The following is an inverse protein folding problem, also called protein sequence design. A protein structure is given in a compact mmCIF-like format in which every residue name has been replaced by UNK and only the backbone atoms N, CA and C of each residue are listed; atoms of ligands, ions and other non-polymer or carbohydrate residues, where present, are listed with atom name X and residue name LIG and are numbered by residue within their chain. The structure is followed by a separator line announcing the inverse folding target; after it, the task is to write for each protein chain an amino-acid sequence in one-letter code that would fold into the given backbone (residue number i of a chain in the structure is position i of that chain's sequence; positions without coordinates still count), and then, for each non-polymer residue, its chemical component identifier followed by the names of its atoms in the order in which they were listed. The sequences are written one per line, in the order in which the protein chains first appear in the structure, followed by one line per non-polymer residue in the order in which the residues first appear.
data_IF_831085984268
#
_entry.id   IF_831085984268
#
_cell.length_a   1.000
_cell.length_b   1.000
_cell.length_c   1.000
_cell.angle_alpha   90.00
_cell.angle_beta   90.00
_cell.angle_gamma   90.00
#
_symmetry.space_group_name_H-M   'P 1'
#
loop_
_entity.id
_entity.type
_entity.pdbx_description
1 polymer ?
#
# COMPACT_ATOMS: atom_id res chain seq x y z
N UNK A 1 14.17 13.13 -13.04
CA UNK A 1 13.53 13.05 -14.66
C UNK A 1 13.79 14.53 -14.64
N UNK A 2 13.15 15.28 -13.94
CA UNK A 2 13.00 17.20 -14.15
C UNK A 2 14.47 17.82 -13.61
N UNK A 3 14.76 17.59 -13.01
CA UNK A 3 16.80 17.41 -12.60
C UNK A 3 17.37 17.67 -13.98
N UNK A 4 17.46 15.91 -14.56
CA UNK A 4 18.05 15.95 -15.78
C UNK A 4 18.14 16.53 -17.09
N UNK A 5 16.48 17.17 -16.89
CA UNK A 5 15.80 18.23 -18.10
C UNK A 5 15.81 19.30 -18.08
N UNK A 6 16.46 19.78 -16.61
CA UNK A 6 17.19 21.16 -16.52
C UNK A 6 18.32 21.32 -16.51
N UNK A 7 19.37 19.99 -16.46
CA UNK A 7 20.47 20.02 -17.06
C UNK A 7 21.01 19.92 -18.84
N UNK A 8 19.55 19.65 -18.99
CA UNK A 8 19.58 19.16 -20.68
C UNK A 8 19.52 20.69 -21.31
N UNK A 9 18.39 21.54 -20.13
CA UNK A 9 17.66 22.78 -21.13
C UNK A 9 18.89 23.54 -20.96
N UNK A 10 19.95 23.45 -20.15
CA UNK A 10 21.30 24.64 -19.74
C UNK A 10 21.85 24.18 -21.17
N UNK A 11 22.55 22.84 -21.22
CA UNK A 11 23.09 22.44 -22.54
C UNK A 11 22.36 22.93 -24.09
N UNK A 12 21.03 22.82 -23.87
CA UNK A 12 20.40 23.64 -25.33
C UNK A 12 20.53 24.76 -25.39
N UNK A 13 20.48 25.35 -24.28
CA UNK A 13 20.47 27.02 -24.50
C UNK A 13 22.43 27.43 -24.98
N UNK A 14 23.21 26.76 -24.29
CA UNK A 14 24.94 26.78 -24.86
C UNK A 14 25.22 26.52 -26.30
N UNK A 15 24.33 25.69 -26.41
CA UNK A 15 24.54 25.14 -28.09
C UNK A 15 23.92 26.15 -29.13
N UNK A 16 22.60 26.72 -28.46
CA UNK A 16 22.05 27.49 -29.22
C UNK A 16 22.83 28.75 -29.47
N UNK A 17 23.46 28.96 -28.71
CA UNK A 17 24.20 30.64 -28.53
C UNK A 17 25.92 30.43 -29.77
N UNK A 18 26.31 28.97 -29.77
CA UNK A 18 27.36 28.75 -30.41
C UNK A 18 27.09 28.30 -31.58
N UNK A 19 26.15 27.63 -32.20
CA UNK A 19 26.36 27.07 -33.00
C UNK A 19 25.51 27.81 -34.38
N UNK A 20 25.89 27.51 -35.13
CA UNK A 20 24.97 28.42 -36.85
C UNK A 20 23.49 28.35 -36.80
N UNK A 21 22.95 29.36 -36.90
CA UNK A 21 21.28 29.23 -36.88
C UNK A 21 20.70 28.44 -38.24
N UNK A 22 21.52 28.25 -39.37
CA UNK A 22 21.37 27.93 -40.68
C UNK A 22 21.66 26.11 -40.15
N UNK A 23 22.53 25.80 -39.27
CA UNK A 23 22.78 24.19 -39.45
C UNK A 23 22.10 23.55 -37.93
N UNK A 24 21.29 24.44 -37.37
CA UNK A 24 20.67 23.85 -36.13
C UNK A 24 18.96 22.94 -36.69
N UNK A 25 19.51 21.40 -35.85
CA UNK A 25 18.61 20.77 -35.59
C UNK A 25 18.17 20.36 -34.50
N UNK A 26 16.95 19.96 -34.24
CA UNK A 26 16.99 19.04 -32.73
C UNK A 26 17.89 18.17 -32.09
N UNK A 27 18.21 17.57 -32.90
CA UNK A 27 18.95 16.12 -32.88
C UNK A 27 20.59 17.13 -32.53
N UNK A 28 21.09 17.56 -32.90
CA UNK A 28 22.36 18.78 -32.56
C UNK A 28 22.39 19.42 -31.08
N UNK A 29 21.29 19.85 -30.75
CA UNK A 29 20.78 20.44 -29.75
C UNK A 29 20.64 19.82 -28.43
N UNK A 30 19.55 18.64 -28.54
CA UNK A 30 19.52 17.35 -27.26
C UNK A 30 20.65 16.50 -27.22
N UNK A 31 21.15 17.22 -26.08
CA UNK A 31 22.15 15.93 -25.44
C UNK A 31 21.60 14.69 -24.31
N UNK A 32 21.09 13.80 -24.77
CA UNK A 32 20.64 13.19 -23.77
C UNK A 32 21.37 12.05 -22.35
N UNK A 33 22.67 12.37 -22.72
CA UNK A 33 23.63 12.27 -21.16
C UNK A 33 23.64 12.20 -20.08
N UNK A 34 23.00 13.72 -19.82
CA UNK A 34 22.48 13.88 -18.60
C UNK A 34 21.05 13.69 -17.92
N UNK A 35 20.03 13.58 -19.06
CA UNK A 35 18.85 12.23 -18.54
C UNK A 35 19.29 11.05 -18.10
N UNK A 36 19.71 10.39 -18.76
CA UNK A 36 20.08 9.14 -18.83
C UNK A 36 21.07 8.67 -17.47
N UNK A 37 21.89 9.16 -17.27
CA UNK A 37 22.57 9.59 -16.10
C UNK A 37 21.93 9.78 -14.36
N UNK A 38 20.62 10.66 -14.65
CA UNK A 38 20.32 11.43 -13.77
C UNK A 38 18.77 9.88 -13.64
N UNK A 39 18.33 9.37 -14.26
CA UNK A 39 18.14 7.98 -14.10
C UNK A 39 18.89 6.85 -13.69
N UNK A 40 20.03 6.70 -14.04
CA UNK A 40 21.01 5.61 -13.64
C UNK A 40 21.82 5.85 -12.25
N UNK A 41 21.85 7.45 -12.21
CA UNK A 41 21.69 7.52 -10.32
C UNK A 41 20.90 7.04 -9.43
N UNK A 42 19.93 7.73 -9.81
CA UNK A 42 18.42 7.51 -8.70
C UNK A 42 18.15 5.80 -8.33
N UNK A 43 18.23 4.81 -9.98
CA UNK A 43 17.83 3.26 -9.15
C UNK A 43 19.21 3.02 -9.00
N UNK A 44 20.52 3.80 -8.79
CA UNK A 44 21.56 2.50 -8.47
C UNK A 44 22.36 3.05 -7.28
N UNK A 45 21.76 4.35 -6.79
CA UNK A 45 22.35 4.73 -5.75
C UNK A 45 21.46 5.50 -4.47
N UNK A 46 20.10 5.88 -4.93
CA UNK A 46 18.65 6.14 -3.85
C UNK A 46 18.88 5.20 -2.78
N UNK A 47 18.62 5.99 -1.91
CA UNK A 47 18.00 5.31 -0.58
C UNK A 47 16.75 4.70 -0.51
N UNK A 48 15.41 5.65 -1.51
CA UNK A 48 14.33 4.99 -1.94
C UNK A 48 14.64 3.72 -3.34
N UNK A 49 15.45 3.63 -3.58
CA UNK A 49 15.86 2.48 -4.59
C UNK A 49 16.28 1.37 -3.86
N UNK A 50 15.42 0.06 -3.41
CA UNK A 50 15.84 -0.31 -2.50
C UNK A 50 15.77 -2.01 -2.99
N UNK A 51 16.60 -2.83 -2.96
CA UNK A 51 17.11 -4.08 -3.07
C UNK A 51 15.51 -4.39 -3.09
N UNK A 52 14.80 -5.40 -3.69
CA UNK A 52 13.47 -6.25 -2.84
C UNK A 52 13.98 -7.36 -2.32
N UNK A 53 13.17 -7.42 -1.42
CA UNK A 53 13.28 -8.10 0.12
C UNK A 53 12.10 -9.27 -0.48
N UNK A 54 12.64 -10.63 -0.72
CA UNK A 54 11.84 -11.54 -1.48
C UNK A 54 12.22 -12.84 -0.47
N UNK A 55 12.23 -12.77 0.23
CA UNK A 55 12.38 -13.93 1.32
C UNK A 55 10.70 -15.03 1.62
N UNK A 56 9.86 -14.06 1.38
CA UNK A 56 8.47 -14.85 0.75
C UNK A 56 7.64 -13.50 -0.11
N UNK A 57 6.23 -14.29 -0.65
CA UNK A 57 5.37 -13.28 -1.14
C UNK A 57 5.09 -12.20 -0.14
N UNK A 58 4.74 -12.47 1.20
CA UNK A 58 4.05 -11.20 1.99
C UNK A 58 5.66 -10.38 2.23
N UNK A 59 6.50 -10.61 2.24
CA UNK A 59 7.55 -9.92 2.53
C UNK A 59 8.11 -8.95 1.08
N UNK A 60 7.85 -8.93 0.03
CA UNK A 60 7.91 -8.68 -1.21
C UNK A 60 6.80 -7.56 -1.45
N UNK A 61 5.17 -8.23 -0.76
CA UNK A 61 3.86 -7.60 -0.65
C UNK A 61 4.22 -6.13 -0.09
N UNK A 62 4.63 -6.40 1.43
CA UNK A 62 4.74 -5.46 2.59
C UNK A 62 5.55 -4.16 1.66
N UNK A 63 6.88 -5.03 1.22
CA UNK A 63 7.71 -4.26 0.96
C UNK A 63 7.51 -3.13 -0.26
N UNK A 64 6.55 -3.37 -0.94
CA UNK A 64 5.99 -2.58 -1.94
C UNK A 64 4.79 -1.71 -1.56
N UNK A 65 4.54 -1.89 -0.48
CA UNK A 65 3.21 -0.58 0.12
C UNK A 65 4.24 -0.54 1.43
N UNK A 66 5.46 -0.28 1.52
CA UNK A 66 6.34 0.37 2.81
C UNK A 66 5.97 2.03 2.34
N UNK A 67 5.90 2.79 3.40
CA UNK A 67 5.81 4.26 3.65
C UNK A 67 7.34 4.56 4.56
N UNK A 68 8.19 5.75 4.26
CA UNK A 68 9.28 5.71 4.91
C UNK A 68 9.33 7.06 4.66
N UNK A 69 9.77 7.78 5.90
CA UNK A 69 9.94 8.95 6.49
C UNK A 69 11.58 9.32 6.30
N UNK A 70 12.03 8.57 5.42
CA UNK A 70 13.52 8.57 5.55
C UNK A 70 13.79 8.95 4.36
N UNK A 71 14.67 9.46 3.54
CA UNK A 71 15.79 9.58 2.08
C UNK A 71 15.79 10.98 2.21
N UNK A 72 16.56 11.06 0.39
CA UNK A 72 16.28 12.35 0.26
C UNK A 72 15.28 13.18 0.59
N UNK A 73 15.15 14.54 0.97
CA UNK A 73 13.80 15.66 0.79
C UNK A 73 13.34 14.69 1.98
N UNK A 74 13.31 13.97 2.84
CA UNK A 74 12.60 13.41 4.16
C UNK A 74 13.77 13.78 5.34
N UNK A 75 13.41 13.34 6.38
CA UNK A 75 14.03 13.13 7.53
C UNK A 75 15.67 12.53 7.70
N UNK A 76 16.28 12.86 8.30
CA UNK A 76 17.60 12.19 8.87
C UNK A 76 17.47 11.45 10.36
N UNK A 77 17.32 10.35 10.05
CA UNK A 77 17.40 9.35 11.31
C UNK A 77 17.61 9.93 12.82
N UNK A 78 18.93 10.32 12.36
CA UNK A 78 19.49 11.89 13.91
C UNK A 78 18.24 12.80 14.49
N UNK A 79 18.25 13.25 13.26
CA UNK A 79 17.02 14.54 13.56
C UNK A 79 15.42 14.05 13.75
N UNK A 80 15.38 12.53 13.59
CA UNK A 80 13.87 12.50 13.65
C UNK A 80 13.71 12.09 15.48
N UNK A 81 12.97 13.13 15.64
CA UNK A 81 12.35 13.04 17.23
C UNK A 81 11.49 12.22 17.67
N UNK A 82 10.94 11.65 18.96
CA UNK A 82 9.83 10.88 19.89
C UNK A 82 8.66 10.94 18.76
N UNK A 83 8.03 12.66 18.79
CA UNK A 83 6.91 13.43 17.98
C UNK A 83 6.49 12.82 16.95
N UNK A 84 7.73 12.72 15.88
CA UNK A 84 7.43 12.44 14.24
C UNK A 84 7.46 10.15 14.30
N UNK A 85 7.56 9.95 15.52
CA UNK A 85 7.78 8.34 15.30
C UNK A 85 5.99 7.84 16.28
N UNK A 86 5.73 8.55 16.84
CA UNK A 86 4.67 8.10 17.56
C UNK A 86 3.27 8.26 16.32
N UNK A 87 1.96 7.36 16.95
CA UNK A 87 0.87 6.89 16.10
C UNK A 87 0.46 8.57 16.25
N UNK A 88 0.06 8.94 15.19
CA UNK A 88 -1.13 9.97 14.74
C UNK A 88 -2.02 9.40 14.84
N UNK A 89 -3.67 10.23 15.49
CA UNK A 89 -4.92 9.62 15.24
C UNK A 89 -5.17 9.92 13.80
N UNK A 90 -4.74 10.87 12.62
CA UNK A 90 -4.75 11.01 11.67
C UNK A 90 -4.19 9.49 10.61
N UNK A 91 -3.32 8.81 11.30
CA UNK A 91 -2.80 7.65 10.60
C UNK A 91 -4.07 6.36 10.63
N UNK A 92 -5.77 6.51 11.14
CA UNK A 92 -6.46 5.36 11.22
C UNK A 92 -7.06 5.80 10.09
N UNK A 93 -6.92 4.02 8.87
CA UNK A 93 -7.09 3.73 7.96
C UNK A 93 -6.03 4.26 6.79
N UNK A 94 -4.93 4.69 6.89
CA UNK A 94 -3.98 5.06 6.42
C UNK A 94 -2.69 4.37 6.29
N UNK A 95 -1.82 4.61 7.40
CA UNK A 95 -1.04 4.09 7.94
C UNK A 95 -1.21 2.81 9.02
N UNK A 96 -0.54 1.77 9.17
CA UNK A 96 -0.92 1.06 10.34
C UNK A 96 -0.10 1.13 11.47
N UNK A 97 -0.71 1.27 12.28
CA UNK A 97 -0.42 1.43 14.02
C UNK A 97 0.83 0.50 14.61
N UNK A 98 0.48 -0.89 13.35
CA UNK A 98 1.30 -2.21 14.21
C UNK A 98 2.16 -2.16 13.77
N UNK A 99 2.51 -2.29 12.02
CA UNK A 99 3.52 -2.78 11.14
C UNK A 99 4.69 -1.51 11.37
N UNK A 100 5.75 -2.20 12.37
CA UNK A 100 6.61 -1.05 11.73
C UNK A 100 7.89 -1.66 12.54
N UNK A 101 9.24 -1.77 12.12
CA UNK A 101 10.39 -2.23 12.56
C UNK A 101 10.90 -1.99 13.65
N UNK A 102 11.04 -2.70 14.41
CA UNK A 102 11.11 -2.93 15.95
C UNK A 102 12.73 -1.76 16.52
N UNK A 103 13.46 -1.95 15.50
CA UNK A 103 14.81 -0.97 15.57
C UNK A 103 14.87 0.40 15.91
N UNK A 104 16.24 0.65 15.17
CA UNK A 104 16.04 2.53 15.53
C UNK A 104 15.78 2.94 14.52
N UNK A 105 14.87 2.53 13.66
CA UNK A 105 13.58 3.51 12.42
C UNK A 105 12.71 2.86 12.74
N UNK A 106 11.93 2.63 14.30
CA UNK A 106 10.63 2.88 14.77
C UNK A 106 9.63 3.99 14.58
N UNK A 107 8.25 4.04 13.88
CA UNK A 107 7.70 4.98 13.55
C UNK A 107 8.54 6.12 12.34
N UNK A 108 9.63 5.60 11.53
CA UNK A 108 10.30 6.08 10.45
C UNK A 108 9.74 5.20 9.25
N UNK A 109 9.63 3.89 9.39
CA UNK A 109 9.31 2.98 8.32
C UNK A 109 7.66 2.43 8.68
N UNK A 110 6.71 2.65 7.91
CA UNK A 110 5.36 2.00 8.18
C UNK A 110 4.94 1.28 7.16
N UNK A 111 3.70 0.77 7.16
CA UNK A 111 3.07 0.09 5.40
C UNK A 111 1.74 0.85 5.38
N UNK A 112 1.40 1.02 4.16
CA UNK A 112 -0.20 1.60 4.18
C UNK A 112 -1.20 0.20 4.76
N UNK A 113 -2.22 1.06 4.85
CA UNK A 113 -3.51 0.45 5.69
C UNK A 113 -3.84 -0.42 4.88
N UNK A 114 -5.12 -1.46 5.15
CA UNK A 114 -5.56 -2.69 3.56
C UNK A 114 -6.29 -1.75 2.76
N UNK A 115 -7.11 -0.51 3.29
CA UNK A 115 -7.88 0.16 2.32
C UNK A 115 -6.97 1.50 1.64
N UNK A 116 -5.96 1.79 2.46
CA UNK A 116 -5.50 3.20 2.09
C UNK A 116 -4.97 3.33 0.35
N UNK A 117 -5.40 4.47 -0.37
CA UNK A 117 -4.98 4.59 -1.25
C UNK A 117 -4.34 6.30 -1.32
N UNK A 118 -3.51 6.05 -2.18
CA UNK A 118 -2.80 7.57 -2.51
C UNK A 118 -3.54 8.29 -3.75
N UNK A 119 -4.17 10.21 -3.23
CA UNK A 119 -4.82 10.19 -4.31
C UNK A 119 -3.82 10.78 -5.18
N UNK A 120 -4.14 11.69 -6.04
CA UNK A 120 -3.08 12.52 -7.56
C UNK A 120 -2.43 13.17 -6.76
N UNK A 121 -2.84 14.03 -5.94
CA UNK A 121 -2.52 14.98 -4.58
C UNK A 121 -0.82 14.67 -4.05
N UNK A 122 -1.09 13.15 -3.91
CA UNK A 122 0.23 12.73 -2.97
C UNK A 122 -0.36 11.97 -1.44
N UNK A 123 -1.80 12.82 -0.85
CA UNK A 123 -2.34 12.56 0.00
C UNK A 123 -2.85 10.89 0.32
N UNK A 124 -3.60 10.41 1.96
CA UNK A 124 -3.46 9.02 1.66
C UNK A 124 -4.80 8.96 2.36
N UNK A 125 -6.02 8.73 1.07
CA UNK A 125 -7.38 8.53 1.53
C UNK A 125 -7.15 7.35 2.03
N UNK A 126 -8.85 7.27 2.77
CA UNK A 126 -9.48 5.83 3.05
C UNK A 126 -10.63 6.06 2.73
N UNK A 127 -11.79 4.44 2.90
CA UNK A 127 -12.99 4.83 2.53
C UNK A 127 -13.84 4.71 3.59
N UNK A 128 -15.34 5.41 3.71
CA UNK A 128 -16.00 5.56 4.60
C UNK A 128 -17.43 5.65 3.82
N UNK A 129 -18.46 4.61 4.45
CA UNK A 129 -19.59 4.34 4.03
C UNK A 129 -20.22 5.56 4.52
N UNK A 130 -21.03 6.20 3.77
CA UNK A 130 -22.00 7.42 3.92
C UNK A 130 -23.17 7.22 4.88
N UNK A 131 -23.47 8.10 5.84
CA UNK A 131 -24.67 8.14 6.44
C UNK A 131 -25.73 9.20 6.37
N UNK A 132 -26.93 8.89 6.43
CA UNK A 132 -28.00 9.60 5.80
C UNK A 132 -29.23 9.52 6.73
N UNK A 133 -29.24 10.39 7.84
CA UNK A 133 -30.01 10.77 8.58
C UNK A 133 -30.32 9.88 9.48
N UNK A 134 -29.00 8.73 9.76
CA UNK A 134 -28.98 7.65 10.73
C UNK A 134 -29.21 6.58 10.28
N UNK A 135 -29.24 6.46 8.90
CA UNK A 135 -29.10 5.10 7.88
C UNK A 135 -28.12 5.35 6.99
N UNK A 136 -27.17 3.85 7.30
CA UNK A 136 -26.04 4.01 6.74
C UNK A 136 -26.24 3.03 4.86
N UNK A 137 -25.89 3.83 4.13
CA UNK A 137 -25.68 3.53 2.84
C UNK A 137 -24.53 2.78 2.70
N UNK A 138 -24.94 2.31 1.20
CA UNK A 138 -24.09 1.59 0.61
C UNK A 138 -22.90 2.59 -0.63
N UNK A 139 -23.01 4.27 -0.33
CA UNK A 139 -22.09 4.73 -0.98
C UNK A 139 -20.72 4.60 -0.24
N UNK A 140 -19.77 4.49 -1.45
CA UNK A 140 -18.21 4.76 -0.66
C UNK A 140 -17.75 5.77 -0.60
N UNK A 141 -17.49 6.96 0.45
CA UNK A 141 -16.64 7.77 -0.45
C UNK A 141 -15.17 8.09 0.33
N UNK A 142 -14.01 7.81 -0.55
CA UNK A 142 -12.09 8.42 -0.08
C UNK A 142 -12.60 9.65 0.30
N UNK A 143 -12.11 9.52 2.24
CA UNK A 143 -11.96 11.04 2.57
C UNK A 143 -10.26 11.10 2.89
N UNK A 144 -9.71 12.15 2.53
CA UNK A 144 -8.86 12.68 3.46
C UNK A 144 -8.42 13.04 4.66
N UNK A 145 -7.43 13.09 5.30
CA UNK A 145 -7.13 13.40 6.69
C UNK A 145 -7.99 14.71 7.39
N UNK A 146 -7.95 15.71 6.47
CA UNK A 146 -8.80 16.99 6.59
C UNK A 146 -9.87 17.55 6.43
N UNK A 147 -10.37 16.34 5.57
CA UNK A 147 -11.86 16.18 5.37
C UNK A 147 -12.25 15.09 6.29
N UNK A 148 -11.80 14.03 6.74
CA UNK A 148 -11.88 13.28 7.78
C UNK A 148 -12.68 13.89 8.97
N UNK A 149 -11.56 15.00 9.79
CA UNK A 149 -11.48 15.83 10.52
C UNK A 149 -13.16 16.44 10.71
N UNK A 150 -13.29 17.04 9.55
CA UNK A 150 -15.30 17.75 9.70
C UNK A 150 -16.34 17.19 9.69
N UNK A 151 -16.06 15.56 9.91
CA UNK A 151 -17.14 15.01 10.41
C UNK A 151 -17.10 13.97 11.07
N UNK A 152 -18.29 13.20 11.64
CA UNK A 152 -18.37 12.59 12.23
C UNK A 152 -18.22 10.61 12.12
N UNK A 153 -17.43 9.63 12.73
CA UNK A 153 -17.17 8.52 11.88
C UNK A 153 -17.45 7.58 13.13
N UNK A 154 -18.86 6.88 12.86
CA UNK A 154 -18.46 5.64 13.43
C UNK A 154 -18.17 4.51 13.30
N UNK A 155 -17.68 3.43 14.37
CA UNK A 155 -16.65 2.26 14.01
C UNK A 155 -17.97 1.28 12.89
N UNK A 156 -16.77 0.21 12.67
CA UNK A 156 -17.46 -0.93 11.84
C UNK A 156 -18.40 -1.78 12.31
N UNK A 157 -18.42 -1.80 13.88
CA UNK A 157 -18.59 -2.87 14.57
C UNK A 157 -20.28 -2.27 15.32
N UNK A 158 -20.79 -1.16 15.25
CA UNK A 158 -21.87 -0.76 15.33
C UNK A 158 -22.82 -1.48 14.64
N UNK A 159 -23.78 -1.75 15.57
CA UNK A 159 -24.96 -2.68 15.14
C UNK A 159 -25.85 -2.10 14.42
N UNK A 160 -26.46 -2.47 13.25
CA UNK A 160 -27.08 -2.15 12.13
C UNK A 160 -28.16 -3.10 12.05
N UNK A 161 -29.34 -2.46 11.20
CA UNK A 161 -30.34 -3.46 10.86
C UNK A 161 -30.20 -4.08 9.18
N UNK A 162 -30.85 -4.88 8.94
CA UNK A 162 -31.09 -4.64 7.42
C UNK A 162 -31.34 -3.75 6.35
N UNK A 163 -32.13 -2.21 6.98
CA UNK A 163 -32.20 -1.66 6.55
C UNK A 163 -31.27 -0.78 6.33
N UNK A 164 -29.95 -0.56 7.26
CA UNK A 164 -28.97 0.21 7.42
C UNK A 164 -28.89 1.13 8.72
N UNK A 165 -30.41 0.98 9.55
CA UNK A 165 -30.52 1.74 10.41
C UNK A 165 -29.58 1.02 11.81
N UNK A 166 -29.27 2.39 12.56
CA UNK A 166 -28.34 1.68 13.82
C UNK A 166 -29.85 1.13 14.83
N UNK A 167 -28.76 0.05 14.89
CA UNK A 167 -30.18 -0.76 16.42
C UNK A 167 -29.94 -0.09 17.84
N UNK A 168 -28.96 0.71 18.03
CA UNK A 168 -28.12 1.30 19.44
C UNK A 168 -28.53 2.63 19.56
N UNK A 169 -29.33 3.51 20.59
CA UNK A 169 -29.47 4.33 21.13
C UNK A 169 -28.20 5.37 20.59
N UNK A 170 -27.16 5.23 21.16
CA UNK A 170 -26.25 6.08 20.99
C UNK A 170 -24.99 4.85 20.32
N UNK A 171 -24.20 5.81 19.43
CA UNK A 171 -23.44 4.99 18.80
C UNK A 171 -21.64 5.48 19.16
N UNK A 172 -21.03 4.79 19.66
CA UNK A 172 -19.96 5.26 19.51
C UNK A 172 -18.95 5.77 18.48
N UNK A 173 -18.47 6.89 18.43
CA UNK A 173 -17.71 7.74 17.26
C UNK A 173 -16.87 7.87 17.77
N UNK A 174 -15.88 8.34 16.54
CA UNK A 174 -14.63 9.42 16.38
C UNK A 174 -14.42 10.83 15.69
N UNK A 175 -14.69 11.61 16.77
CA UNK A 175 -14.44 12.98 16.13
C UNK A 175 -13.26 13.92 16.04
N UNK A 176 -12.84 14.69 15.53
CA UNK A 176 -11.66 15.27 15.26
C UNK A 176 -10.90 15.64 16.52
N UNK A 177 -9.95 15.21 15.82
CA UNK A 177 -8.49 15.15 16.86
C UNK A 177 -8.71 13.49 17.52
N UNK A 178 -9.23 12.64 17.26
CA UNK A 178 -9.19 11.48 17.85
C UNK A 178 -10.10 11.55 19.41
N UNK A 179 -10.78 11.97 19.20
CA UNK A 179 -11.73 12.35 20.44
C UNK A 179 -12.89 10.56 20.34
N UNK A 180 -12.93 10.45 21.35
CA UNK A 180 -14.46 9.25 21.39
C UNK A 180 -15.51 9.85 21.69
N UNK A 181 -16.42 9.85 21.45
CA UNK A 181 -17.49 10.18 21.96
C UNK A 181 -19.03 8.89 21.55
N UNK A 182 -20.17 8.60 22.80
CA UNK A 182 -21.77 8.38 22.52
C UNK A 182 -22.39 9.40 22.00
N UNK A 183 -23.09 9.15 20.67
CA UNK A 183 -23.44 10.23 20.31
C UNK A 183 -25.13 9.40 19.60
N UNK A 184 -25.89 10.39 18.89
CA UNK A 184 -27.49 9.87 18.54
C UNK A 184 -26.69 9.36 17.35
N UNK A 185 -27.66 8.61 16.80
CA UNK A 185 -27.38 8.10 15.49
C UNK A 185 -27.36 8.80 14.39
N UNK A 186 -28.37 10.14 14.66
CA UNK A 186 -28.66 11.26 13.43
C UNK A 186 -27.56 12.01 13.18
N UNK A 187 -26.79 11.57 14.20
CA UNK A 187 -25.28 13.04 13.90
C UNK A 187 -24.44 12.05 13.49
N UNK A 188 -24.23 11.34 13.12
CA UNK A 188 -23.63 10.58 12.49
C UNK A 188 -23.32 10.55 10.86
N UNK A 189 -22.26 10.96 10.35
CA UNK A 189 -22.10 11.73 8.87
C UNK A 189 -21.56 10.07 7.97
N UNK A 190 -20.21 9.08 8.80
CA UNK A 190 -19.99 8.06 8.28
C UNK A 190 -19.61 6.66 9.20
N UNK A 191 -19.36 5.59 8.63
CA UNK A 191 -19.21 4.81 9.20
C UNK A 191 -17.80 4.06 8.93
N UNK A 192 -17.08 3.33 9.13
CA UNK A 192 -16.07 2.48 8.64
C UNK A 192 -16.62 1.45 7.98
N UNK A 193 -15.63 0.98 6.95
CA UNK A 193 -16.06 -0.02 5.98
C UNK A 193 -15.64 -1.98 6.57
N UNK A 194 -14.90 -1.54 6.87
CA UNK A 194 -14.26 -2.81 7.72
C UNK A 194 -13.43 -2.26 9.23
N UNK A 195 -13.87 -3.57 10.13
CA UNK A 195 -13.18 -3.63 11.24
C UNK A 195 -11.66 -3.60 11.52
N UNK A 196 -10.92 -4.35 10.20
CA UNK A 196 -9.46 -4.39 9.84
C UNK A 196 -9.17 -3.29 8.68
N UNK A 197 -10.08 -2.06 8.62
CA UNK A 197 -9.47 -0.77 8.08
C UNK A 197 -8.49 -0.50 8.23
N UNK A 198 -7.89 0.09 9.85
CA UNK A 198 -6.50 0.22 10.42
C UNK A 198 -5.12 -0.32 10.34
N UNK A 199 -5.45 -1.74 9.75
CA UNK A 199 -3.90 -2.63 9.81
C UNK A 199 -4.20 -2.63 8.23
N UNK A 200 -2.48 -3.12 7.98
CA UNK A 200 -1.73 -3.55 7.47
C UNK A 200 -2.22 -4.95 6.91
N UNK A 201 -1.78 -5.45 5.34
CA UNK A 201 -1.58 -6.28 5.05
C UNK A 201 -1.00 -7.50 6.09
N UNK A 202 0.18 -7.58 6.36
CA UNK A 202 0.67 -8.58 7.14
C UNK A 202 0.04 -8.63 8.57
N UNK A 203 -0.36 -7.39 9.30
CA UNK A 203 -1.05 -7.37 10.31
C UNK A 203 -2.59 -7.70 10.33
N UNK A 204 -2.90 -7.94 9.36
CA UNK A 204 -4.30 -8.67 9.23
C UNK A 204 -4.60 -9.71 8.54
N UNK A 205 -2.93 -10.35 8.80
CA UNK A 205 -3.03 -12.32 8.61
C UNK A 205 -3.23 -12.76 10.32
N UNK A 206 -3.00 -11.89 11.30
CA UNK A 206 -2.52 -12.35 12.58
C UNK A 206 -4.12 -12.96 12.83
N UNK A 207 -4.86 -13.94 12.90
CA UNK A 207 -5.93 -14.23 13.88
C UNK A 207 -5.98 -13.92 15.12
N UNK A 208 -7.52 -13.65 15.85
CA UNK A 208 -7.58 -12.95 17.90
C UNK A 208 -6.48 -11.85 17.26
N UNK A 209 -6.41 -10.60 16.63
CA UNK A 209 -5.33 -9.91 16.71
C UNK A 209 -5.80 -9.06 17.66
N UNK A 210 -7.52 -8.94 18.20
CA UNK A 210 -7.79 -8.51 19.24
C UNK A 210 -6.86 -8.61 20.65
N UNK A 211 -6.99 -9.69 20.96
CA UNK A 211 -6.83 -10.44 22.51
C UNK A 211 -5.35 -10.49 22.28
N UNK A 212 -4.25 -10.26 21.16
CA UNK A 212 -2.86 -9.56 21.39
C UNK A 212 -2.50 -7.95 21.67
N UNK A 213 -1.58 -7.81 22.49
CA UNK A 213 -1.02 -6.68 23.15
C UNK A 213 0.08 -6.34 21.67
N UNK A 214 0.16 -4.88 21.53
CA UNK A 214 0.57 -4.03 20.39
C UNK A 214 1.85 -4.29 20.38
N UNK A 215 2.87 -4.69 21.04
CA UNK A 215 4.23 -5.28 21.03
C UNK A 215 4.70 -6.27 20.04
N UNK A 216 3.63 -7.60 20.65
CA UNK A 216 3.60 -8.57 20.28
C UNK A 216 3.16 -8.87 19.22
N UNK A 217 2.08 -8.20 18.74
CA UNK A 217 1.45 -7.72 17.26
C UNK A 217 2.19 -7.40 16.62
N UNK A 218 3.05 -6.61 17.01
CA UNK A 218 4.30 -5.90 15.79
C UNK A 218 5.29 -6.86 15.42
N UNK A 219 5.61 -7.80 16.44
CA UNK A 219 6.65 -9.03 16.65
C UNK A 219 6.19 -9.81 15.53
N UNK A 220 4.68 -10.57 16.00
CA UNK A 220 4.17 -11.25 14.77
C UNK A 220 4.35 -11.04 13.40
N UNK A 221 3.85 -8.99 13.05
CA UNK A 221 3.76 -8.98 11.86
C UNK A 221 4.99 -9.26 10.74
N UNK A 222 5.93 -8.39 11.77
CA UNK A 222 7.71 -8.53 11.25
C UNK A 222 8.22 -10.02 10.56
N UNK A 223 8.30 -10.67 11.94
CA UNK A 223 8.42 -12.24 11.85
C UNK A 223 7.79 -12.99 10.75
N UNK A 224 6.22 -12.42 10.08
CA UNK A 224 5.70 -13.11 9.01
C UNK A 224 6.48 -13.03 7.66
N UNK A 225 6.80 -12.02 7.42
CA UNK A 225 7.58 -11.54 6.25
C UNK A 225 9.23 -12.39 6.42
N UNK A 226 9.87 -12.65 7.47
CA UNK A 226 10.43 -13.62 8.08
C UNK A 226 10.67 -14.86 7.38
N UNK A 227 9.51 -15.73 7.29
CA UNK A 227 9.11 -16.61 7.08
C UNK A 227 9.65 -17.50 5.99
N UNK A 228 10.80 -18.56 5.84
CA UNK A 228 11.04 -18.88 4.95
C UNK A 228 9.77 -20.21 4.03
N UNK A 229 10.37 -20.51 2.55
CA UNK A 229 9.57 -21.03 2.08
C UNK A 229 10.09 -22.91 2.24
N UNK A 230 8.77 -23.44 2.60
CA UNK A 230 8.97 -24.76 2.74
C UNK A 230 9.12 -25.90 1.36
N UNK A 231 9.63 -26.62 0.95
CA UNK A 231 9.77 -27.90 0.17
C UNK A 231 8.32 -27.97 -0.13
N UNK A 232 7.45 -28.06 0.87
CA UNK A 232 6.24 -28.27 0.71
C UNK A 232 5.27 -27.29 1.77
N UNK A 233 4.33 -26.11 1.24
CA UNK A 233 3.86 -25.39 1.72
C UNK A 233 2.25 -25.87 2.58
N UNK A 234 2.25 -25.66 3.75
CA UNK A 234 0.74 -26.05 3.68
C UNK A 234 0.36 -24.75 4.16
N UNK A 235 -1.45 -24.75 3.94
CA UNK A 235 -1.86 -23.66 4.13
C UNK A 235 -2.63 -23.69 5.56
N UNK A 236 -2.60 -22.99 6.72
CA UNK A 236 -3.11 -22.75 7.79
C UNK A 236 -4.35 -23.46 8.10
N UNK A 237 -4.73 -24.35 9.59
CA UNK A 237 -6.03 -24.66 10.03
C UNK A 237 -6.86 -23.23 10.44
N UNK A 238 -6.45 -22.68 10.81
CA UNK A 238 -6.99 -21.16 11.20
C UNK A 238 -6.35 -19.80 10.69
N UNK A 239 -7.40 -19.64 9.77
CA UNK A 239 -6.86 -18.02 9.04
C UNK A 239 -7.49 -16.81 9.07
N UNK A 240 -7.49 -15.46 8.23
CA UNK A 240 -8.02 -14.46 9.01
C UNK A 240 -9.11 -14.14 7.74
N UNK A 241 -8.39 -14.71 6.60
CA UNK A 241 -9.41 -14.42 5.09
C UNK A 241 -8.48 -13.83 3.64
N UNK A 242 -7.36 -12.79 4.75
CA UNK A 242 -6.28 -12.14 3.78
C UNK A 242 -5.46 -12.83 3.25
N UNK A 243 -5.05 -13.85 3.96
CA UNK A 243 -3.51 -14.95 2.86
C UNK A 243 -4.78 -15.05 1.16
N UNK A 244 -5.51 -15.36 0.49
CA UNK A 244 -5.61 -15.72 -0.45
C UNK A 244 -5.59 -14.12 -1.41
N UNK A 245 -6.00 -13.28 -0.76
CA UNK A 245 -6.24 -11.85 -1.41
C UNK A 245 -4.23 -11.66 -1.82
N UNK A 246 -3.64 -11.84 -0.35
CA UNK A 246 -2.34 -11.23 0.03
C UNK A 246 -1.35 -12.19 -1.17
N UNK A 247 -1.71 -13.66 -1.15
CA UNK A 247 -0.84 -14.06 -1.91
C UNK A 247 -1.50 -14.13 -3.41
N UNK A 248 -2.73 -13.76 -4.25
CA UNK A 248 -3.14 -12.97 -5.46
C UNK A 248 -2.25 -11.93 -5.44
N UNK A 249 -2.39 -11.28 -5.03
CA UNK A 249 -2.00 -9.48 -4.96
C UNK A 249 -0.26 -9.70 -4.86
N UNK A 250 0.43 -10.26 -4.48
CA UNK A 250 1.85 -9.85 -4.33
C UNK A 250 2.18 -10.76 -5.23
N UNK A 251 2.11 -11.37 -6.47
CA UNK A 251 1.96 -11.38 -7.74
C UNK A 251 3.25 -12.46 -7.78
N UNK A 252 3.24 -13.65 -7.04
CA UNK A 252 3.98 -14.71 -7.33
C UNK A 252 3.50 -15.81 -7.17
N UNK A 253 1.76 -15.72 -7.31
CA UNK A 253 0.73 -17.03 -7.74
C UNK A 253 0.25 -17.20 -9.49
N UNK A 254 0.45 -17.89 -10.21
CA UNK A 254 0.20 -18.20 -11.59
C UNK A 254 -1.45 -17.81 -11.28
N UNK A 255 -1.85 -16.60 -12.16
CA UNK A 255 -3.65 -16.65 -12.39
C UNK A 255 -3.91 -16.44 -13.72
N UNK A 256 -4.80 -17.04 -14.00
CA UNK A 256 -5.51 -17.03 -15.32
C UNK A 256 -6.18 -15.64 -15.53
N UNK A 257 -6.10 -15.15 -16.93
CA UNK A 257 -6.04 -13.86 -17.65
C UNK A 257 -7.68 -14.14 -17.94
N UNK A 258 -7.95 -15.35 -18.69
CA UNK A 258 -9.54 -15.26 -19.41
C UNK A 258 -9.62 -16.63 -18.40
N UNK A 259 -10.99 -16.74 -18.47
CA UNK A 259 -11.82 -17.94 -18.62
C UNK A 259 -11.79 -19.44 -19.82
N UNK A 260 -11.25 -20.41 -19.37
CA UNK A 260 -11.49 -21.27 -20.01
C UNK A 260 -11.48 -22.32 -19.77
N UNK A 261 -10.89 -23.44 -20.39
CA UNK A 261 -10.58 -25.00 -20.26
C UNK A 261 -8.89 -25.10 -19.85
N UNK A 262 -8.48 -25.82 -19.28
CA UNK A 262 -7.23 -26.28 -19.41
C UNK A 262 -6.91 -27.63 -20.79
N UNK A 263 -6.28 -26.98 -20.98
CA UNK A 263 -5.68 -28.12 -22.31
C UNK A 263 -4.47 -29.22 -22.48
N UNK A 264 -3.54 -28.68 -21.60
CA UNK A 264 -2.41 -28.91 -21.71
C UNK A 264 -1.66 -28.35 -19.58
N UNK A 265 -1.04 -29.94 -18.99
CA UNK A 265 -0.40 -29.13 -18.32
C UNK A 265 0.72 -30.12 -18.30
N UNK A 266 1.73 -29.44 -17.57
CA UNK A 266 3.17 -30.06 -17.50
C UNK A 266 3.95 -28.98 -16.22
N UNK A 267 4.85 -29.86 -15.46
CA UNK A 267 5.79 -29.39 -14.99
C UNK A 267 6.47 -27.76 -14.65
N UNK A 268 6.58 -27.81 -15.89
CA UNK A 268 7.02 -26.24 -16.57
C UNK A 268 6.52 -25.63 -17.17
N UNK A 269 4.71 -25.33 -17.33
CA UNK A 269 3.72 -24.95 -18.04
C UNK A 269 2.58 -24.99 -17.77
N UNK A 270 1.57 -24.46 -18.05
CA UNK A 270 -0.09 -24.45 -18.21
C UNK A 270 -0.17 -24.10 -19.47
N UNK A 271 -1.22 -24.57 -19.91
CA UNK A 271 -1.47 -24.09 -21.44
C UNK A 271 -3.68 -23.74 -21.42
N UNK A 272 -4.02 -23.10 -21.41
CA UNK A 272 -5.33 -22.52 -20.89
C UNK A 272 -5.64 -22.01 -22.91
N UNK A 273 -6.96 -22.91 -23.11
CA UNK A 273 -7.55 -22.59 -24.15
C UNK A 273 -8.50 -22.04 -23.62
N UNK A 274 -9.40 -20.48 -23.58
CA UNK A 274 -9.85 -19.56 -23.61
C UNK A 274 -11.32 -19.53 -24.32
N UNK A 275 -12.29 -19.70 -23.93
CA UNK A 275 -13.54 -19.39 -24.32
C UNK A 275 -13.89 -18.83 -25.14
N UNK A 276 -13.26 -17.39 -26.14
CA UNK A 276 -12.92 -16.64 -27.37
C UNK A 276 -12.10 -17.36 -27.96
N UNK A 277 -11.84 -19.03 -28.29
CA UNK A 277 -10.81 -19.65 -28.91
C UNK A 277 -9.41 -19.35 -28.71
N UNK A 278 -8.62 -18.56 -28.50
CA UNK A 278 -7.69 -17.67 -28.03
C UNK A 278 -6.91 -18.84 -27.22
N UNK A 279 -5.62 -19.21 -27.32
CA UNK A 279 -4.83 -20.09 -26.41
C UNK A 279 -4.06 -19.41 -25.58
N UNK A 280 -3.55 -19.54 -24.09
CA UNK A 280 -2.85 -18.73 -23.49
C UNK A 280 -1.64 -19.87 -22.47
N UNK A 281 -0.64 -19.32 -22.68
CA UNK A 281 0.73 -20.80 -22.27
C UNK A 281 1.08 -19.97 -20.45
N UNK A 282 1.18 -20.64 -19.76
CA UNK A 282 2.12 -19.90 -18.39
C UNK A 282 2.78 -20.71 -18.07
N UNK A 283 4.49 -20.05 -18.21
CA UNK A 283 5.36 -20.52 -17.95
C UNK A 283 5.67 -20.48 -16.28
N UNK A 284 6.03 -21.99 -15.94
CA UNK A 284 6.04 -22.02 -14.24
C UNK A 284 7.88 -21.41 -13.78
N UNK A 285 7.96 -20.79 -12.76
CA UNK A 285 8.82 -20.91 -12.35
C UNK A 285 9.72 -21.64 -11.34
N UNK A 286 10.99 -22.75 -12.16
CA UNK A 286 11.33 -23.30 -11.46
C UNK A 286 12.58 -23.16 -10.38
N UNK A 287 12.32 -23.82 -9.16
CA UNK A 287 13.83 -23.81 -8.76
C UNK A 287 14.90 -22.78 -8.91
N UNK A 288 14.08 -21.33 -8.76
CA UNK A 288 14.65 -20.13 -9.14
C UNK A 288 15.47 -19.35 -8.07
N UNK A 289 16.59 -19.04 -7.89
CA UNK A 289 17.26 -18.06 -6.76
C UNK A 289 16.37 -16.64 -6.72
N UNK A 290 15.70 -16.61 -5.22
CA UNK A 290 15.30 -15.35 -4.80
C UNK A 290 16.48 -14.00 -4.62
N UNK A 291 16.47 -13.32 -4.10
CA UNK A 291 17.05 -11.69 -3.86
C UNK A 291 17.97 -12.41 -2.52
N UNK A 292 17.17 -12.71 -1.57
CA UNK A 292 17.94 -13.38 -0.14
C UNK A 292 18.76 -14.56 -0.65
#
# INVERSE_FOLDING_TARGET
IRVGLSRMERVVRERMTTQDVEAITPQTLINIRPVVAAIKEFFGTSQLSQFMDQTNPLAGLTHKRRLSALGPGGLSRERAGMEVRDVHPSHYGRMCPIETPEGPNIGLIGSLSSYGRVNPFGFIETPYRKVVDGRVTDQIDYLTADEEDRYVKAQANAKIDDEGNFLEEKVLVRKKGGEVEMIDPSDVDYMDVSPRQMVSAATAMIPFLEHDDANRALMGANMQRQAVPLLRSESPLVGTGMELRAAVDAGDVVVAKKTGVVEEISADYVTVMADDGSRQTYGLHKFRRSNQ
#
